data_IF_070440226594
#
_entry.id   IF_070440226594
#
_cell.length_a   1.000
_cell.length_b   1.000
_cell.length_c   1.000
_cell.angle_alpha   90.00
_cell.angle_beta   90.00
_cell.angle_gamma   90.00
#
_symmetry.space_group_name_H-M   'P 1'
#
loop_
_entity.id
_entity.type
_entity.pdbx_description
1 polymer ?
#
# COMPACT_ATOMS: atom_id res chain seq x y z
N UNK A 1 -32.66 33.55 64.33
CA UNK A 1 -34.42 33.19 64.16
C UNK A 1 -35.04 32.52 63.18
N UNK A 2 -34.79 31.46 62.52
CA UNK A 2 -35.12 30.21 63.00
C UNK A 2 -35.07 29.37 61.99
N UNK A 3 -35.01 27.87 61.71
CA UNK A 3 -34.87 26.59 62.47
C UNK A 3 -35.92 26.34 62.48
N UNK A 4 -35.97 25.21 61.02
CA UNK A 4 -36.48 23.81 61.27
C UNK A 4 -36.56 23.02 59.35
N UNK A 5 -35.79 22.47 59.60
CA UNK A 5 -35.85 20.95 60.13
C UNK A 5 -36.75 20.02 59.52
N UNK A 6 -36.69 19.21 58.67
CA UNK A 6 -35.66 17.85 58.84
C UNK A 6 -36.19 16.66 57.28
N UNK A 7 -35.15 15.71 57.21
CA UNK A 7 -35.29 14.35 56.74
C UNK A 7 -35.60 14.51 55.31
N UNK A 8 -34.73 13.42 54.62
CA UNK A 8 -33.05 12.68 54.52
C UNK A 8 -33.34 11.40 53.83
N UNK A 9 -32.77 11.51 52.90
CA UNK A 9 -32.25 10.17 52.41
C UNK A 9 -31.32 9.84 51.00
N UNK A 10 -30.48 9.69 50.67
CA UNK A 10 -29.72 9.90 50.01
C UNK A 10 -29.58 8.22 49.36
N UNK A 11 -30.12 8.24 47.70
CA UNK A 11 -29.58 6.96 47.26
C UNK A 11 -29.20 8.16 45.77
N UNK A 12 -28.01 8.57 45.05
CA UNK A 12 -27.03 7.08 44.75
C UNK A 12 -26.57 7.63 43.03
N UNK A 13 -25.32 7.46 42.59
CA UNK A 13 -25.14 8.04 41.46
C UNK A 13 -25.67 7.74 40.24
N UNK A 14 -25.34 8.67 38.96
CA UNK A 14 -25.52 8.15 37.78
C UNK A 14 -26.24 8.67 36.89
N UNK A 15 -25.82 9.34 35.35
CA UNK A 15 -26.23 9.72 34.25
C UNK A 15 -26.29 11.19 34.21
N UNK A 16 -25.33 12.17 33.59
CA UNK A 16 -25.36 12.91 32.77
C UNK A 16 -24.55 12.69 31.81
N UNK A 17 -24.84 12.29 30.51
CA UNK A 17 -24.46 11.33 29.73
C UNK A 17 -25.13 10.86 28.21
N UNK A 18 -26.02 11.87 28.17
CA UNK A 18 -27.08 11.92 27.15
C UNK A 18 -27.46 13.15 26.49
N UNK A 19 -26.80 14.50 26.50
CA UNK A 19 -27.00 15.50 26.37
C UNK A 19 -26.90 15.84 24.82
N UNK A 20 -25.78 15.58 25.06
CA UNK A 20 -25.16 15.85 23.70
C UNK A 20 -24.81 14.71 22.46
N UNK A 21 -25.70 13.33 22.32
CA UNK A 21 -25.54 12.53 20.82
C UNK A 21 -27.09 12.88 20.45
N UNK A 22 -28.13 13.86 20.93
CA UNK A 22 -29.30 14.01 20.59
C UNK A 22 -29.54 15.23 19.58
N UNK A 23 -28.52 16.20 19.76
CA UNK A 23 -28.22 17.14 18.58
C UNK A 23 -27.46 16.78 17.56
N UNK A 24 -27.02 16.50 17.18
CA UNK A 24 -26.18 15.79 15.79
C UNK A 24 -27.10 14.97 15.15
N UNK A 25 -27.79 14.33 15.34
CA UNK A 25 -29.01 13.33 14.85
C UNK A 25 -30.19 14.37 14.12
N UNK A 26 -30.30 15.32 14.59
CA UNK A 26 -31.14 16.54 14.24
C UNK A 26 -31.05 16.80 12.75
N UNK A 27 -29.36 17.58 12.50
CA UNK A 27 -29.53 18.01 11.70
C UNK A 27 -29.30 16.85 10.23
N UNK A 28 -28.64 15.76 10.61
CA UNK A 28 -28.37 14.59 9.38
C UNK A 28 -29.93 14.60 8.86
N UNK A 29 -31.04 14.25 9.28
CA UNK A 29 -32.50 14.25 8.93
C UNK A 29 -32.87 15.10 8.08
N UNK A 30 -32.24 16.33 8.19
CA UNK A 30 -32.91 17.37 7.10
C UNK A 30 -32.03 17.31 5.81
N UNK A 31 -30.68 16.59 5.77
CA UNK A 31 -30.21 16.77 4.62
C UNK A 31 -30.28 15.54 3.70
N UNK A 32 -30.90 14.06 4.66
CA UNK A 32 -31.72 13.13 4.08
C UNK A 32 -32.81 12.62 3.43
N UNK A 33 -33.72 14.29 3.75
CA UNK A 33 -34.72 14.40 3.01
C UNK A 33 -34.36 15.28 1.70
N UNK A 34 -33.40 15.63 1.63
CA UNK A 34 -33.26 16.65 0.29
C UNK A 34 -32.03 15.80 -0.84
N UNK A 35 -31.32 14.76 -0.03
CA UNK A 35 -30.87 13.72 -1.00
C UNK A 35 -31.53 12.41 -1.87
N UNK A 36 -32.93 12.79 -0.83
CA UNK A 36 -34.67 12.09 -1.80
C UNK A 36 -34.69 12.08 -3.25
N UNK A 37 -34.28 13.39 -3.56
CA UNK A 37 -35.19 13.80 -5.31
C UNK A 37 -33.84 12.94 -6.04
N UNK A 38 -32.75 12.20 -6.08
CA UNK A 38 -32.01 12.55 -7.59
C UNK A 38 -31.89 10.87 -7.17
N UNK A 39 -32.68 10.07 -7.89
CA UNK A 39 -32.31 7.97 -7.95
C UNK A 39 -31.78 8.37 -9.06
N UNK A 40 -31.04 7.49 -9.00
CA UNK A 40 -30.42 6.28 -9.78
C UNK A 40 -29.11 5.34 -9.64
N UNK A 41 -27.80 6.35 -8.86
CA UNK A 41 -26.09 5.85 -8.74
C UNK A 41 -26.60 5.85 -7.29
N UNK A 42 -27.25 5.64 -6.82
CA UNK A 42 -27.18 5.84 -5.39
C UNK A 42 -27.05 4.02 -4.20
N UNK A 43 -27.57 2.83 -5.25
CA UNK A 43 -27.77 1.47 -4.24
C UNK A 43 -26.12 1.09 -4.55
N UNK A 44 -25.27 1.28 -5.07
CA UNK A 44 -23.88 1.11 -5.43
C UNK A 44 -23.04 1.65 -4.23
N UNK A 45 -23.02 3.15 -4.23
CA UNK A 45 -22.54 4.16 -3.50
C UNK A 45 -23.54 4.01 -2.00
N UNK A 46 -24.04 3.84 -1.69
CA UNK A 46 -24.58 3.52 -0.24
C UNK A 46 -24.52 2.06 0.02
N UNK A 47 -24.23 1.11 -1.15
CA UNK A 47 -23.73 -0.28 -0.28
C UNK A 47 -22.18 -0.36 -0.26
N UNK A 48 -21.77 0.62 -0.69
CA UNK A 48 -20.33 0.44 -0.58
C UNK A 48 -20.70 1.24 1.01
N UNK A 49 -21.05 2.52 0.94
CA UNK A 49 -20.80 3.98 2.10
C UNK A 49 -20.96 2.87 3.73
N UNK A 50 -22.13 1.75 3.65
CA UNK A 50 -23.27 0.47 4.56
C UNK A 50 -22.19 -0.18 4.58
N UNK A 51 -21.24 -0.29 4.02
CA UNK A 51 -19.99 -1.27 3.87
C UNK A 51 -19.25 -1.11 5.12
N UNK A 52 -18.54 0.01 4.76
CA UNK A 52 -17.65 0.84 5.14
C UNK A 52 -17.87 1.38 6.82
N UNK A 53 -19.16 1.59 6.99
CA UNK A 53 -19.63 2.30 7.86
C UNK A 53 -20.44 0.70 8.69
N UNK A 54 -20.54 0.12 8.22
CA UNK A 54 -20.36 -1.19 9.35
C UNK A 54 -19.22 -2.03 9.59
N UNK A 55 -18.29 -1.81 8.69
CA UNK A 55 -16.33 -2.51 9.46
C UNK A 55 -16.04 -1.35 9.71
N UNK A 56 -16.43 -0.16 10.07
CA UNK A 56 -15.96 0.79 10.88
C UNK A 56 -16.43 0.38 12.34
N UNK A 57 -18.25 0.10 12.40
CA UNK A 57 -18.37 -0.18 13.48
C UNK A 57 -18.09 -1.60 14.55
N UNK A 58 -18.01 -2.44 13.26
CA UNK A 58 -17.48 -3.76 13.80
C UNK A 58 -15.56 -3.63 14.18
N UNK A 59 -14.68 -2.84 13.45
CA UNK A 59 -13.71 -2.41 14.22
C UNK A 59 -13.57 -1.31 15.63
N UNK A 60 -15.03 -0.63 15.32
CA UNK A 60 -15.22 0.38 16.63
C UNK A 60 -15.39 -0.69 18.19
N UNK A 61 -15.91 -1.75 17.52
CA UNK A 61 -16.53 -2.99 18.88
C UNK A 61 -15.58 -4.20 19.19
N UNK A 62 -14.04 -3.86 18.78
CA UNK A 62 -13.23 -5.25 18.77
C UNK A 62 -12.17 -3.96 19.79
N UNK A 63 -12.21 -4.80 20.76
CA UNK A 63 -11.02 -4.60 21.75
C UNK A 63 -9.49 -4.76 21.17
N UNK A 64 -9.42 -3.26 21.60
CA UNK A 64 -7.96 -2.90 20.85
C UNK A 64 -6.82 -3.72 21.49
N UNK A 65 -6.43 -4.76 20.28
CA UNK A 65 -5.26 -5.63 20.78
C UNK A 65 -3.91 -5.02 19.94
N UNK A 66 -3.84 -4.05 19.65
CA UNK A 66 -2.54 -3.52 18.62
C UNK A 66 -1.00 -3.61 19.30
N UNK A 67 -0.41 -4.24 19.28
CA UNK A 67 0.96 -4.29 19.67
C UNK A 67 1.96 -4.46 18.36
N UNK A 68 2.58 -3.71 17.99
CA UNK A 68 4.30 -3.46 16.73
C UNK A 68 5.20 -4.35 17.42
N UNK A 69 5.63 -4.53 18.05
CA UNK A 69 7.14 -4.23 19.12
C UNK A 69 6.44 -6.11 19.70
N UNK A 70 7.37 -7.30 19.35
CA UNK A 70 7.33 -8.44 19.70
C UNK A 70 6.11 -9.21 19.15
N UNK A 71 5.68 -8.71 18.05
CA UNK A 71 4.69 -9.21 17.06
C UNK A 71 5.47 -10.06 15.87
N UNK A 72 5.22 -11.37 16.21
CA UNK A 72 5.74 -12.29 14.45
C UNK A 72 4.84 -12.77 13.34
N UNK A 73 5.22 -11.84 12.57
CA UNK A 73 5.20 -11.93 10.90
C UNK A 73 5.13 -13.50 10.45
N UNK A 74 4.42 -14.15 9.91
CA UNK A 74 4.49 -15.40 9.35
C UNK A 74 5.08 -16.34 9.91
N UNK A 75 4.91 -16.24 11.31
CA UNK A 75 5.68 -17.59 12.39
C UNK A 75 6.95 -17.47 12.59
N UNK A 76 7.72 -16.60 11.95
CA UNK A 76 9.03 -16.25 11.81
C UNK A 76 10.19 -15.33 12.13
N UNK A 77 9.02 -14.02 11.70
CA UNK A 77 9.84 -12.57 11.57
C UNK A 77 9.04 -11.71 13.22
N UNK A 78 9.94 -11.45 13.65
CA UNK A 78 9.71 -10.93 14.87
C UNK A 78 9.91 -8.64 14.70
N UNK A 79 8.98 -8.19 14.98
CA UNK A 79 9.09 -6.75 15.25
C UNK A 79 10.05 -6.74 16.16
N UNK A 80 10.92 -6.54 16.03
CA UNK A 80 11.96 -5.81 17.03
C UNK A 80 11.71 -4.12 17.66
N UNK A 81 12.03 -3.72 18.60
CA UNK A 81 12.03 -2.31 19.41
C UNK A 81 13.64 -1.62 18.60
N UNK A 82 12.97 -0.50 17.63
CA UNK A 82 13.88 0.08 17.48
C UNK A 82 14.57 1.28 18.23
N UNK A 83 13.42 1.70 19.53
CA UNK A 83 13.61 2.87 20.13
C UNK A 83 14.89 2.89 20.96
N UNK A 84 15.96 2.15 21.25
CA UNK A 84 17.25 2.66 22.07
C UNK A 84 18.03 3.13 21.10
N UNK A 85 17.97 2.73 19.37
CA UNK A 85 18.48 3.47 18.16
C UNK A 85 18.42 4.72 18.30
N UNK A 86 17.09 5.04 17.80
CA UNK A 86 16.35 6.46 17.64
C UNK A 86 16.89 7.37 18.51
N UNK A 87 16.41 7.02 20.06
CA UNK A 87 16.71 7.73 21.41
C UNK A 87 17.66 8.42 21.38
N UNK A 88 19.07 7.12 21.10
CA UNK A 88 20.57 7.52 21.45
C UNK A 88 21.02 8.58 19.92
N UNK A 89 20.65 8.58 18.98
CA UNK A 89 20.72 9.40 17.76
C UNK A 89 20.34 10.45 18.11
N UNK A 90 18.99 10.76 18.57
CA UNK A 90 17.93 11.96 19.12
C UNK A 90 18.82 12.91 20.24
N UNK A 91 19.96 12.15 20.82
CA UNK A 91 20.40 12.55 22.55
C UNK A 91 21.86 12.56 22.17
N UNK A 92 22.10 12.07 20.92
CA UNK A 92 23.71 11.73 20.88
C UNK A 92 24.80 11.19 21.89
N UNK A 93 23.66 10.40 22.78
CA UNK A 93 24.26 9.59 23.44
C UNK A 93 24.17 7.92 22.96
N UNK A 94 24.85 6.96 22.85
CA UNK A 94 25.42 5.62 22.39
C UNK A 94 25.79 4.96 23.44
N UNK A 95 26.12 5.39 24.49
CA UNK A 95 26.71 4.78 25.53
C UNK A 95 25.90 3.51 26.04
N UNK A 96 24.49 3.79 25.87
CA UNK A 96 23.57 2.39 26.60
C UNK A 96 23.28 1.67 25.59
N UNK A 97 23.63 1.77 24.05
CA UNK A 97 23.44 0.71 23.21
C UNK A 97 24.74 -0.24 23.13
N UNK A 98 24.17 -1.55 22.75
CA UNK A 98 24.89 -3.00 22.75
C UNK A 98 26.15 -2.44 20.95
N UNK A 99 26.76 -3.50 21.28
CA UNK A 99 27.63 -3.59 20.11
C UNK A 99 27.05 -3.19 18.67
N UNK A 100 25.84 -4.41 18.43
CA UNK A 100 25.21 -4.44 17.44
C UNK A 100 24.63 -3.11 17.13
N UNK A 101 23.80 -2.63 18.20
CA UNK A 101 23.31 -0.59 18.25
C UNK A 101 23.54 -0.01 17.60
N UNK A 102 24.89 0.09 18.20
CA UNK A 102 26.09 0.81 17.86
C UNK A 102 25.94 1.30 16.37
N UNK A 103 26.92 0.12 15.83
CA UNK A 103 27.15 -0.42 14.45
C UNK A 103 25.80 0.05 13.67
N UNK A 104 24.48 -0.36 14.09
CA UNK A 104 23.53 0.23 13.53
C UNK A 104 22.90 1.66 13.09
N UNK A 105 23.14 2.24 14.23
CA UNK A 105 23.02 3.67 14.75
C UNK A 105 23.72 4.40 13.55
N UNK A 106 25.10 4.18 13.72
CA UNK A 106 26.50 4.87 13.03
C UNK A 106 26.01 4.60 11.51
N UNK A 107 25.54 3.50 10.86
CA UNK A 107 25.42 3.29 9.83
C UNK A 107 23.93 4.37 9.38
N UNK A 108 23.41 3.99 10.08
CA UNK A 108 21.97 4.49 9.66
C UNK A 108 22.29 6.27 10.11
N UNK A 109 22.71 7.00 10.74
CA UNK A 109 23.28 8.37 10.73
C UNK A 109 24.06 8.68 9.50
N UNK A 110 25.14 8.07 8.91
CA UNK A 110 25.74 8.45 8.03
C UNK A 110 25.20 7.97 7.01
N UNK A 111 23.65 7.62 6.24
CA UNK A 111 22.49 7.25 5.28
C UNK A 111 22.26 8.71 5.59
N UNK A 112 21.46 8.50 6.59
CA UNK A 112 20.66 10.05 6.99
C UNK A 112 21.49 11.32 6.81
N UNK A 113 22.28 12.00 7.30
CA UNK A 113 23.15 12.69 7.16
C UNK A 113 23.47 13.15 5.74
N UNK A 114 23.64 12.31 5.01
CA UNK A 114 23.50 12.15 3.18
C UNK A 114 22.32 12.55 2.32
N UNK A 115 21.25 11.91 2.99
CA UNK A 115 19.86 12.05 2.05
C UNK A 115 18.97 13.17 2.34
N UNK A 116 18.90 13.75 3.91
CA UNK A 116 18.17 14.40 4.22
C UNK A 116 18.63 16.14 4.15
N UNK A 117 20.17 16.13 4.07
CA UNK A 117 20.74 17.58 3.98
C UNK A 117 20.31 18.50 3.69
N UNK A 118 19.73 18.77 2.86
CA UNK A 118 18.83 19.60 1.98
C UNK A 118 16.96 19.53 2.48
N UNK A 119 16.64 18.69 3.01
CA UNK A 119 15.06 18.22 3.10
C UNK A 119 15.04 19.26 4.47
N UNK A 120 13.65 20.02 4.35
CA UNK A 120 13.09 21.05 5.02
C UNK A 120 11.51 20.97 6.02
N UNK A 121 11.01 19.97 5.07
CA UNK A 121 9.76 19.68 5.64
C UNK A 121 9.62 17.66 5.96
N UNK A 122 8.96 18.04 6.85
CA UNK A 122 8.90 15.82 6.99
C UNK A 122 8.30 14.81 6.32
N UNK A 123 7.30 15.66 5.10
CA UNK A 123 7.52 14.64 3.71
C UNK A 123 8.49 14.65 2.77
N UNK A 124 10.08 16.23 2.96
CA UNK A 124 10.96 15.95 2.07
C UNK A 124 11.81 14.77 2.86
N UNK A 125 12.21 14.76 3.73
CA UNK A 125 12.90 13.91 4.81
C UNK A 125 12.26 12.04 4.46
N UNK A 126 10.77 11.95 4.31
CA UNK A 126 10.47 10.63 4.49
C UNK A 126 10.44 10.33 3.14
N UNK A 127 10.28 11.37 2.09
CA UNK A 127 10.59 10.51 0.53
C UNK A 127 12.34 10.60 0.20
N UNK A 128 13.01 11.26 0.42
CA UNK A 128 14.67 10.91 0.91
C UNK A 128 14.84 9.66 1.52
N UNK A 129 14.25 9.02 2.58
CA UNK A 129 14.57 7.72 3.07
C UNK A 129 13.84 6.84 1.86
N UNK A 130 12.55 6.49 1.65
CA UNK A 130 11.83 5.98 1.05
C UNK A 130 12.65 6.01 -0.54
N UNK A 131 12.99 6.43 -1.18
CA UNK A 131 13.76 6.64 -2.28
C UNK A 131 15.03 6.13 -1.82
N UNK A 132 15.87 6.22 -1.08
CA UNK A 132 16.97 5.54 -0.56
C UNK A 132 16.85 3.88 -0.31
N UNK A 133 15.92 3.67 0.64
CA UNK A 133 15.54 2.15 0.49
C UNK A 133 15.19 1.88 -0.92
N UNK A 134 13.82 2.05 -1.81
CA UNK A 134 13.78 1.63 -3.05
C UNK A 134 14.93 1.25 -3.71
N UNK A 135 16.27 2.09 -3.86
CA UNK A 135 16.89 2.06 -4.43
C UNK A 135 18.08 0.92 -4.08
N UNK A 136 18.35 1.04 -2.90
CA UNK A 136 19.45 0.29 -2.29
C UNK A 136 19.32 -0.87 -1.14
N UNK A 137 18.05 -1.12 -1.13
CA UNK A 137 17.44 -2.30 -0.46
C UNK A 137 16.57 -3.61 -1.93
N UNK A 138 17.32 -4.31 -1.91
CA UNK A 138 16.30 -5.64 -2.95
C UNK A 138 16.06 -6.43 -1.81
N UNK A 139 14.83 -7.01 -2.51
CA UNK A 139 13.91 -7.90 -1.89
C UNK A 139 14.50 -9.51 -1.59
N UNK A 140 14.24 -10.06 -1.01
CA UNK A 140 15.24 -11.25 -0.58
C UNK A 140 14.10 -12.41 -0.74
N UNK A 141 13.63 -12.15 -1.86
CA UNK A 141 12.47 -13.34 -3.01
C UNK A 141 12.99 -14.49 -3.37
N UNK A 142 14.03 -14.90 -2.94
CA UNK A 142 14.59 -16.21 -2.71
C UNK A 142 14.43 -17.32 -2.24
N UNK A 143 13.85 -17.96 -3.15
CA UNK A 143 12.64 -19.76 -2.87
C UNK A 143 13.18 -20.58 -2.85
N UNK A 144 14.41 -20.65 -2.65
CA UNK A 144 15.77 -21.09 -2.40
C UNK A 144 16.46 -21.40 -0.98
N UNK A 145 15.78 -21.75 -0.55
CA UNK A 145 15.83 -22.09 0.78
C UNK A 145 17.35 -23.15 0.82
N UNK A 146 18.56 -22.44 0.68
CA UNK A 146 19.57 -23.09 0.94
C UNK A 146 20.18 -23.18 2.11
N UNK A 147 19.72 -24.34 3.04
CA UNK A 147 19.73 -24.73 4.63
C UNK A 147 21.09 -24.61 5.32
N UNK A 148 22.33 -23.83 4.64
CA UNK A 148 23.75 -24.04 4.86
C UNK A 148 24.56 -22.78 5.07
N UNK A 149 23.83 -21.34 5.49
CA UNK A 149 24.31 -19.96 5.38
C UNK A 149 23.24 -18.98 6.03
N UNK A 150 22.39 -19.07 7.35
CA UNK A 150 21.69 -17.63 8.05
C UNK A 150 21.41 -16.61 7.16
N UNK A 151 20.29 -16.77 6.39
CA UNK A 151 19.64 -15.46 6.12
C UNK A 151 18.95 -14.57 7.69
N UNK A 152 20.00 -15.13 8.39
CA UNK A 152 19.39 -14.88 9.96
C UNK A 152 19.13 -13.28 10.27
N UNK A 153 19.05 -11.95 9.59
CA UNK A 153 18.85 -10.92 10.30
C UNK A 153 18.29 -9.90 9.33
N UNK A 154 17.74 -10.43 8.06
CA UNK A 154 16.76 -9.83 7.03
C UNK A 154 15.74 -8.93 7.40
N UNK A 155 15.24 -9.44 8.18
CA UNK A 155 13.72 -9.15 9.30
C UNK A 155 14.10 -7.80 9.91
N UNK A 156 15.69 -7.51 10.42
CA UNK A 156 16.06 -6.27 11.28
C UNK A 156 16.87 -5.48 10.69
N UNK A 157 16.96 -3.87 11.02
CA UNK A 157 17.37 -2.89 10.72
C UNK A 157 19.15 -2.99 10.12
N UNK A 158 19.55 -3.89 11.44
CA UNK A 158 21.28 -4.54 11.66
C UNK A 158 21.39 -5.22 9.90
N UNK A 159 20.27 -6.11 9.26
CA UNK A 159 20.83 -6.92 8.59
C UNK A 159 20.23 -5.99 7.26
N UNK A 160 19.18 -5.71 7.16
CA UNK A 160 18.87 -4.64 6.34
C UNK A 160 20.16 -3.42 5.56
N UNK A 161 20.65 -3.03 6.82
CA UNK A 161 21.44 -2.13 6.50
C UNK A 161 23.26 -2.34 6.00
N UNK A 162 23.46 -3.64 6.82
CA UNK A 162 24.38 -4.11 6.47
C UNK A 162 24.75 -5.20 5.21
N UNK A 163 23.53 -5.80 4.82
CA UNK A 163 23.40 -6.82 3.07
C UNK A 163 22.55 -6.81 2.52
N UNK A 164 22.13 -5.30 2.76
CA UNK A 164 21.26 -4.83 1.66
C UNK A 164 20.13 -6.11 0.99
N UNK A 165 19.47 -6.64 1.64
CA UNK A 165 18.28 -7.92 1.23
C UNK A 165 17.80 -7.43 2.38
N UNK A 166 16.13 -7.59 2.13
CA UNK A 166 15.11 -7.56 3.73
C UNK A 166 13.85 -8.44 2.84
N UNK A 167 13.14 -8.73 4.25
CA UNK A 167 11.74 -9.10 3.96
C UNK A 167 10.83 -7.87 4.49
N UNK A 168 9.41 -7.86 4.13
CA UNK A 168 8.49 -7.09 4.55
C UNK A 168 8.81 -6.12 6.26
N UNK A 169 9.46 -7.23 7.21
CA UNK A 169 9.39 -7.15 8.33
C UNK A 169 10.79 -5.82 8.61
N UNK A 170 11.75 -6.28 7.83
CA UNK A 170 13.12 -5.66 7.59
C UNK A 170 12.89 -4.05 7.13
N UNK A 171 12.06 -3.99 5.74
CA UNK A 171 11.68 -2.53 5.22
C UNK A 171 11.01 -1.63 6.32
N UNK A 172 10.01 -2.58 7.00
CA UNK A 172 8.81 -1.85 7.61
C UNK A 172 10.25 -1.28 9.58
N UNK A 173 10.46 -1.86 10.03
CA UNK A 173 11.42 -1.85 10.86
C UNK A 173 12.33 -0.38 10.81
N UNK A 174 12.94 -1.07 9.50
CA UNK A 174 14.41 0.15 8.94
C UNK A 174 13.54 1.49 8.59
N UNK A 175 12.61 1.58 8.45
CA UNK A 175 11.58 2.75 7.75
C UNK A 175 11.52 3.00 9.24
N UNK A 176 10.51 2.78 9.93
CA UNK A 176 10.46 3.32 11.00
C UNK A 176 11.62 3.77 11.98
N UNK A 177 12.88 2.86 12.18
CA UNK A 177 13.46 3.17 12.44
C UNK A 177 14.40 4.54 11.95
N UNK A 178 14.22 4.99 11.20
CA UNK A 178 14.55 6.10 9.88
C UNK A 178 13.57 7.19 10.50
N UNK A 179 12.56 6.96 10.39
CA UNK A 179 11.29 8.28 10.68
C UNK A 179 11.49 8.58 12.33
N UNK A 180 11.78 7.58 12.94
CA UNK A 180 11.40 8.13 14.35
C UNK A 180 13.44 8.57 15.09
N UNK A 181 14.02 8.58 13.73
CA UNK A 181 15.54 8.78 14.24
C UNK A 181 15.57 10.79 13.60
N UNK A 182 14.69 10.64 12.53
CA UNK A 182 14.31 11.72 12.00
C UNK A 182 12.90 12.92 12.96
N UNK A 183 12.77 12.58 13.76
CA UNK A 183 11.71 12.91 15.52
C UNK A 183 10.12 12.44 14.91
N UNK A 184 10.07 12.00 13.63
CA UNK A 184 8.68 11.57 13.15
C UNK A 184 7.72 10.37 13.77
N UNK A 185 6.43 10.65 13.86
CA UNK A 185 6.06 9.67 14.52
C UNK A 185 5.51 8.21 13.55
N UNK A 186 5.80 7.12 13.68
CA UNK A 186 6.07 6.07 12.83
C UNK A 186 5.47 4.91 13.55
N UNK A 187 4.55 4.32 12.86
CA UNK A 187 4.07 2.45 13.44
C UNK A 187 4.45 1.34 12.33
N UNK A 188 4.26 0.48 12.47
CA UNK A 188 4.81 -0.46 11.90
C UNK A 188 3.17 -1.11 11.70
N UNK A 189 2.51 -0.76 10.49
CA UNK A 189 1.24 -2.18 10.40
C UNK A 189 1.55 -3.19 10.03
N UNK A 190 0.67 -4.56 10.31
CA UNK A 190 1.10 -5.70 10.31
C UNK A 190 -0.15 -6.76 10.28
N UNK A 191 -0.29 -7.81 9.58
CA UNK A 191 -1.22 -8.79 9.59
C UNK A 191 -0.18 -10.16 9.83
N UNK A 192 -0.70 -11.41 9.60
CA UNK A 192 -0.19 -12.81 9.87
C UNK A 192 0.95 -13.01 8.58
N UNK A 193 1.21 -12.59 7.76
CA UNK A 193 1.76 -12.56 6.90
C UNK A 193 2.53 -11.35 6.11
N UNK A 194 2.33 -10.01 6.58
CA UNK A 194 3.23 -8.35 5.94
C UNK A 194 2.90 -7.77 6.71
N UNK A 195 3.76 -6.92 6.54
CA UNK A 195 3.98 -5.48 7.54
C UNK A 195 4.58 -3.96 6.46
N UNK A 196 4.10 -3.31 6.60
CA UNK A 196 4.21 -1.88 6.17
C UNK A 196 4.28 -0.88 7.57
N UNK A 197 4.59 0.28 7.00
CA UNK A 197 4.43 1.65 7.82
C UNK A 197 3.53 2.23 7.58
N UNK A 198 3.00 3.32 9.22
CA UNK A 198 2.36 4.42 9.04
C UNK A 198 2.62 5.72 9.43
N UNK A 199 2.64 6.47 8.75
CA UNK A 199 4.05 7.83 9.43
C UNK A 199 2.83 8.74 9.31
N UNK A 200 3.29 9.54 10.39
CA UNK A 200 2.80 11.13 10.06
C UNK A 200 3.31 12.20 9.90
N UNK A 201 2.81 13.46 9.07
CA UNK A 201 3.69 14.24 8.17
C UNK A 201 2.91 15.58 8.94
N UNK A 202 3.61 16.50 7.94
CA UNK A 202 3.54 18.17 8.24
C UNK A 202 2.15 18.62 8.54
N UNK A 203 1.17 18.12 8.09
CA UNK A 203 -0.06 18.41 8.14
C UNK A 203 -0.94 17.73 9.06
N UNK A 204 -0.28 17.08 10.27
CA UNK A 204 -1.04 16.17 11.08
C UNK A 204 -1.52 14.87 10.77
N UNK A 205 -1.29 14.89 9.67
CA UNK A 205 -2.23 13.57 8.75
C UNK A 205 -1.45 12.49 8.91
N UNK A 206 -2.04 11.38 8.90
CA UNK A 206 -1.36 9.76 8.97
C UNK A 206 -1.32 9.15 7.34
N UNK A 207 -0.09 8.01 7.19
CA UNK A 207 0.06 8.03 5.70
C UNK A 207 0.52 6.75 5.30
N UNK A 208 0.04 5.59 5.00
CA UNK A 208 0.56 4.55 4.48
C UNK A 208 1.69 4.18 3.67
N UNK A 209 2.61 3.35 4.21
CA UNK A 209 4.19 3.54 3.15
C UNK A 209 4.56 2.17 3.30
N UNK A 210 4.61 1.49 2.05
CA UNK A 210 4.73 0.00 1.77
C UNK A 210 5.86 0.07 0.40
N UNK A 211 7.30 -0.08 1.41
CA UNK A 211 8.56 0.09 0.40
C UNK A 211 8.63 -1.14 0.14
N UNK A 212 8.55 -2.32 0.43
CA UNK A 212 8.33 -3.49 0.63
C UNK A 212 7.97 -4.15 -0.86
N UNK A 213 6.71 -3.39 -0.80
CA UNK A 213 5.81 -3.69 -2.11
C UNK A 213 5.88 -3.40 -3.29
N UNK A 214 6.41 -1.54 -3.13
CA UNK A 214 6.83 -1.41 -4.22
C UNK A 214 8.42 -1.53 -4.78
N UNK A 215 9.04 -2.43 -3.95
CA UNK A 215 10.18 -2.73 -4.78
C UNK A 215 9.63 -4.04 -5.28
N UNK A 216 9.30 -5.09 -4.92
CA UNK A 216 8.90 -6.36 -5.35
C UNK A 216 7.99 -6.41 -6.26
N UNK A 217 7.29 -5.24 -6.83
CA UNK A 217 6.23 -4.87 -8.09
C UNK A 217 6.94 -4.15 -8.74
N UNK A 218 8.51 -3.42 -8.79
CA UNK A 218 9.09 -2.63 -9.46
C UNK A 218 8.06 -1.57 -10.11
N UNK A 219 7.53 -1.27 -8.67
CA UNK A 219 6.30 -0.28 -9.04
C UNK A 219 6.51 1.16 -8.10
N UNK A 220 7.82 1.89 -8.57
CA UNK A 220 7.57 2.96 -7.35
C UNK A 220 6.67 3.63 -7.57
N UNK A 221 6.66 4.49 -6.05
CA UNK A 221 5.37 4.87 -5.42
C UNK A 221 3.76 4.50 -5.46
N UNK A 222 4.07 3.25 -5.90
CA UNK A 222 2.60 2.46 -5.73
C UNK A 222 1.91 2.60 -4.35
N UNK A 223 2.30 1.75 -3.16
CA UNK A 223 2.58 2.22 -2.02
C UNK A 223 2.74 3.48 -1.00
N UNK A 224 3.28 4.45 -1.71
CA UNK A 224 3.33 5.93 -0.99
C UNK A 224 3.01 6.82 -0.54
N UNK A 225 2.34 6.96 0.31
CA UNK A 225 1.86 7.73 1.01
C UNK A 225 -0.37 7.72 0.46
N UNK A 226 -0.46 6.61 0.90
CA UNK A 226 -1.87 6.21 0.83
C UNK A 226 -2.30 6.41 2.07
N UNK A 227 -3.89 6.94 1.87
CA UNK A 227 -4.90 6.88 2.66
C UNK A 227 -5.45 5.58 2.83
N UNK A 228 -6.15 5.69 4.04
CA UNK A 228 -6.73 4.42 4.50
C UNK A 228 -7.85 3.68 3.45
N UNK A 229 -8.79 4.78 2.58
CA UNK A 229 -8.95 4.05 1.37
C UNK A 229 -8.53 3.38 0.28
N UNK A 230 -7.33 3.92 -0.13
CA UNK A 230 -6.67 3.57 -0.96
C UNK A 230 -5.49 2.60 -0.92
N UNK A 231 -5.32 2.24 0.52
CA UNK A 231 -4.78 0.91 1.28
C UNK A 231 -5.25 -0.18 1.01
N UNK A 232 -6.54 -0.09 1.63
CA UNK A 232 -7.44 -0.95 1.95
C UNK A 232 -7.72 -1.76 0.63
N UNK A 233 -7.78 -1.38 -0.93
CA UNK A 233 -7.48 -2.11 -1.72
C UNK A 233 -6.30 -3.25 -2.35
N UNK A 234 -5.53 -3.31 -1.03
CA UNK A 234 -4.27 -4.59 -1.44
C UNK A 234 -3.75 -5.06 -0.01
N UNK A 235 -4.16 -4.10 1.22
CA UNK A 235 -3.55 -4.03 2.83
C UNK A 235 -5.01 -4.45 3.38
N UNK A 236 -4.83 -5.78 4.72
CA UNK A 236 -5.16 -5.59 5.61
C UNK A 236 -4.75 -5.54 7.07
N UNK A 237 -5.69 -4.61 7.55
CA UNK A 237 -5.02 -4.55 9.00
C UNK A 237 -5.92 -4.21 9.97
N UNK A 238 -5.59 -4.39 11.52
CA UNK A 238 -6.68 -4.24 12.23
C UNK A 238 -6.94 -2.82 12.56
N UNK A 239 -7.76 -1.83 11.99
CA UNK A 239 -7.84 -0.24 12.18
C UNK A 239 -8.11 0.00 13.60
N UNK A 240 -8.77 -0.77 14.75
CA UNK A 240 -8.67 -0.31 15.96
C UNK A 240 -8.00 0.08 16.92
N UNK A 241 -6.48 0.09 16.67
CA UNK A 241 -5.44 0.37 17.84
C UNK A 241 -4.43 1.45 16.37
N UNK A 242 -4.53 1.79 15.44
CA UNK A 242 -3.86 2.73 14.90
C UNK A 242 -4.40 3.78 14.01
N UNK A 243 -3.86 5.01 14.28
CA UNK A 243 -4.52 6.23 13.98
C UNK A 243 -5.07 5.40 12.38
N UNK A 244 -5.95 6.75 12.39
CA UNK A 244 -6.78 6.82 10.54
C UNK A 244 -6.10 7.69 9.58
N UNK A 245 -5.71 6.58 8.47
CA UNK A 245 -4.66 7.74 7.64
C UNK A 245 -5.63 8.37 6.60
N UNK A 246 -6.06 9.67 7.00
CA UNK A 246 -7.41 10.37 6.22
C UNK A 246 -6.25 11.60 5.04
N UNK A 247 -5.10 11.39 5.48
CA UNK A 247 -4.29 12.53 4.82
C UNK A 247 -4.56 12.49 3.14
N UNK A 248 -4.75 13.58 2.81
CA UNK A 248 -4.31 13.43 1.03
C UNK A 248 -3.27 14.38 0.51
N UNK A 249 -2.77 15.21 1.11
CA UNK A 249 -1.91 16.51 0.98
C UNK A 249 -0.17 16.07 0.11
N UNK A 250 -0.04 14.48 0.62
CA UNK A 250 1.05 13.71 0.84
C UNK A 250 0.89 12.81 0.14
N UNK A 251 0.17 12.35 -0.79
CA UNK A 251 -0.34 11.23 -1.66
C UNK A 251 0.91 11.55 -2.80
N UNK A 252 1.43 10.83 -3.03
CA UNK A 252 2.12 10.87 -4.46
C UNK A 252 1.89 10.65 -5.80
N UNK A 253 0.46 10.55 -5.82
CA UNK A 253 -0.57 10.67 -7.49
C UNK A 253 -0.80 12.06 -7.16
N UNK A 254 -1.59 12.84 -6.14
CA UNK A 254 -1.89 13.90 -5.44
C UNK A 254 -1.27 14.80 -6.05
N UNK A 255 0.26 15.06 -5.80
CA UNK A 255 1.36 15.80 -5.69
C UNK A 255 1.48 15.76 -7.14
N UNK A 256 2.13 14.68 -7.64
CA UNK A 256 2.40 14.96 -9.08
C UNK A 256 1.75 14.59 -10.39
N UNK A 257 0.32 14.88 -10.05
CA UNK A 257 -0.81 14.81 -11.19
C UNK A 257 -0.68 16.02 -12.31
N UNK A 258 -0.17 15.89 -13.46
CA UNK A 258 -0.54 16.99 -14.51
C UNK A 258 -2.24 16.96 -14.85
N UNK A 259 -2.36 18.11 -15.90
CA UNK A 259 -3.61 18.17 -15.87
C UNK A 259 -3.74 17.60 -17.46
N UNK A 260 -4.95 17.12 -17.94
CA UNK A 260 -5.45 16.69 -19.10
C UNK A 260 -6.57 16.73 -19.12
N UNK A 261 -7.28 16.66 -20.40
CA UNK A 261 -8.52 17.28 -21.20
C UNK A 261 -9.56 16.21 -20.87
N UNK A 262 -9.19 15.27 -20.70
CA UNK A 262 -10.33 14.14 -20.81
C UNK A 262 -9.52 12.76 -20.85
N UNK A 263 -10.34 11.70 -20.46
CA UNK A 263 -10.05 10.12 -20.43
C UNK A 263 -9.09 9.74 -21.53
N UNK A 264 -9.85 10.27 -22.61
CA UNK A 264 -9.31 9.77 -24.33
C UNK A 264 -7.74 9.69 -24.58
N UNK A 265 -7.21 10.75 -23.52
CA UNK A 265 -5.89 10.38 -23.50
C UNK A 265 -5.07 9.42 -23.16
N UNK A 266 -5.79 9.23 -22.03
CA UNK A 266 -5.24 7.72 -21.36
C UNK A 266 -4.21 6.64 -21.96
N UNK A 267 -5.29 6.18 -22.99
CA UNK A 267 -4.33 5.00 -23.99
C UNK A 267 -3.13 5.76 -24.18
N UNK A 268 -3.08 6.50 -24.74
CA UNK A 268 -1.65 6.68 -25.89
C UNK A 268 -0.15 7.32 -24.92
N UNK A 269 -0.90 7.68 -23.42
CA UNK A 269 0.05 7.96 -22.32
C UNK A 269 0.48 6.83 -21.47
N UNK A 270 -0.28 6.20 -21.44
CA UNK A 270 0.36 4.77 -20.77
C UNK A 270 0.87 3.76 -21.50
N UNK A 271 0.58 3.99 -23.08
CA UNK A 271 1.51 2.99 -23.99
C UNK A 271 3.08 3.85 -24.08
N UNK A 272 3.33 5.20 -23.96
CA UNK A 272 4.16 6.22 -23.59
C UNK A 272 5.33 5.85 -22.54
N UNK A 273 4.38 5.88 -21.23
CA UNK A 273 5.10 5.41 -20.58
C UNK A 273 5.89 4.11 -20.15
N UNK A 274 5.18 3.26 -20.69
CA UNK A 274 5.65 1.71 -20.65
C UNK A 274 7.16 1.87 -21.55
N UNK A 275 6.93 2.33 -22.87
CA UNK A 275 8.07 2.60 -23.53
C UNK A 275 9.35 3.19 -23.09
N UNK A 276 9.15 4.29 -22.33
CA UNK A 276 9.82 5.11 -21.12
C UNK A 276 9.94 3.91 -20.14
N UNK A 277 9.64 3.15 -19.52
CA UNK A 277 10.00 2.37 -18.54
C UNK A 277 9.35 2.97 -16.80
N UNK A 278 8.46 4.00 -16.90
CA UNK A 278 7.38 4.76 -16.12
C UNK A 278 7.07 4.04 -15.32
N UNK A 279 6.64 3.75 -13.80
CA UNK A 279 6.05 3.23 -13.02
C UNK A 279 4.56 3.94 -12.74
N UNK A 280 4.65 4.74 -13.32
CA UNK A 280 3.13 5.38 -12.99
C UNK A 280 2.90 6.45 -13.95
N UNK A 281 1.56 7.36 -14.09
CA UNK A 281 1.47 8.80 -14.56
C UNK A 281 0.12 9.09 -13.84
N UNK A 282 -0.27 10.00 -13.41
CA UNK A 282 -0.98 10.70 -12.92
C UNK A 282 -1.97 11.68 -12.96
N UNK A 283 -3.16 11.83 -13.00
CA UNK A 283 -3.92 13.15 -13.99
C UNK A 283 -4.97 13.39 -13.30
N UNK A 284 -4.98 15.19 -13.13
CA UNK A 284 -6.14 15.45 -12.93
C UNK A 284 -6.64 15.94 -14.28
N UNK A 285 -7.92 16.62 -14.13
CA UNK A 285 -9.07 16.76 -15.02
C UNK A 285 -9.42 18.51 -15.03
N UNK A 286 -9.33 18.84 -16.34
CA UNK A 286 -10.03 20.27 -16.56
C UNK A 286 -11.10 20.31 -16.33
N UNK A 287 -12.05 19.45 -16.15
CA UNK A 287 -12.99 19.41 -15.97
C UNK A 287 -13.80 18.43 -15.02
N UNK A 288 -15.11 18.67 -14.22
CA UNK A 288 -14.91 17.96 -13.06
C UNK A 288 -15.46 16.19 -13.58
N UNK A 289 -15.08 15.55 -12.83
CA UNK A 289 -14.83 13.82 -12.66
C UNK A 289 -16.44 13.61 -12.43
N UNK A 290 -16.98 12.95 -13.01
CA UNK A 290 -18.64 12.57 -12.89
C UNK A 290 -18.31 10.78 -12.58
N UNK A 291 -19.30 10.40 -12.31
CA UNK A 291 -19.48 8.57 -12.01
C UNK A 291 -19.65 8.30 -13.21
N UNK A 292 -19.53 8.64 -14.50
CA UNK A 292 -19.44 7.84 -15.71
C UNK A 292 -18.29 7.84 -16.48
N UNK A 293 -17.27 9.09 -15.87
CA UNK A 293 -16.30 9.03 -16.13
C UNK A 293 -15.56 8.18 -15.07
N UNK A 294 -16.14 7.67 -14.52
CA UNK A 294 -15.38 6.87 -13.32
C UNK A 294 -15.17 5.56 -14.15
N UNK A 295 -16.73 4.97 -14.29
CA UNK A 295 -16.98 3.74 -15.07
C UNK A 295 -16.65 3.86 -16.28
N UNK A 296 -16.02 4.67 -16.83
CA UNK A 296 -15.53 4.63 -18.18
C UNK A 296 -13.92 4.70 -18.20
N UNK A 297 -13.33 5.11 -17.08
CA UNK A 297 -12.11 4.81 -16.89
C UNK A 297 -11.88 3.03 -16.56
N UNK A 298 -12.96 2.43 -15.50
CA UNK A 298 -13.02 1.24 -15.37
C UNK A 298 -13.00 0.43 -16.30
N UNK A 299 -13.60 0.61 -17.42
CA UNK A 299 -13.71 0.24 -18.61
C UNK A 299 -12.46 0.19 -19.89
N UNK A 300 -12.00 1.19 -19.67
CA UNK A 300 -10.87 1.47 -20.34
C UNK A 300 -9.54 0.50 -19.70
N UNK A 301 -9.27 0.45 -18.61
CA UNK A 301 -8.36 -0.23 -17.58
C UNK A 301 -8.77 -1.81 -17.94
N UNK A 302 -9.89 -1.99 -18.14
CA UNK A 302 -9.75 -3.31 -18.61
C UNK A 302 -9.53 -3.30 -20.02
N UNK A 303 -9.81 -2.88 -21.04
CA UNK A 303 -9.50 -3.15 -22.53
C UNK A 303 -7.70 -3.31 -22.68
N UNK A 304 -7.31 -2.27 -21.87
CA UNK A 304 -5.79 -1.63 -21.49
C UNK A 304 -5.17 -3.01 -21.07
N UNK A 305 -5.40 -3.76 -19.85
CA UNK A 305 -4.93 -4.75 -19.53
C UNK A 305 -5.23 -5.80 -20.30
N UNK A 306 -6.26 -6.29 -20.84
CA UNK A 306 -6.60 -7.32 -21.95
C UNK A 306 -5.42 -7.17 -23.11
N UNK A 307 -5.32 -5.96 -23.69
CA UNK A 307 -4.55 -5.37 -24.84
C UNK A 307 -3.29 -5.83 -24.32
N UNK A 308 -2.38 -5.42 -23.04
CA UNK A 308 -1.32 -5.83 -22.44
C UNK A 308 -1.17 -7.39 -22.24
N UNK A 309 -1.90 -8.05 -21.76
CA UNK A 309 -1.99 -9.57 -22.21
C UNK A 309 -1.74 -10.12 -23.45
N UNK A 310 -2.62 -9.82 -24.14
CA UNK A 310 -2.51 -10.58 -25.54
C UNK A 310 -1.47 -9.96 -26.72
N UNK A 311 -0.84 -8.94 -25.98
CA UNK A 311 0.76 -8.28 -26.85
C UNK A 311 1.84 -9.38 -26.78
N UNK A 312 1.95 -9.94 -28.32
CA UNK A 312 3.42 -10.53 -28.60
C UNK A 312 4.80 -9.78 -27.77
N UNK A 313 5.05 -8.91 -28.01
CA UNK A 313 5.31 -7.75 -27.70
C UNK A 313 6.22 -8.21 -25.87
N UNK A 314 5.25 -8.44 -25.41
CA UNK A 314 5.41 -7.51 -23.94
C UNK A 314 4.44 -9.25 -23.18
N UNK A 315 3.59 -10.11 -23.73
CA UNK A 315 3.46 -10.91 -23.18
C UNK A 315 2.74 -11.74 -22.04
N UNK A 316 2.39 -10.22 -20.81
CA UNK A 316 1.67 -10.24 -19.59
C UNK A 316 2.88 -10.21 -19.09
N UNK A 317 4.21 -9.76 -19.10
CA UNK A 317 5.24 -8.94 -18.62
C UNK A 317 5.25 -7.59 -17.72
N UNK A 318 4.22 -7.09 -18.11
CA UNK A 318 3.71 -5.57 -17.44
C UNK A 318 1.65 -5.99 -17.27
N UNK A 319 1.83 -5.23 -16.37
CA UNK A 319 0.31 -4.59 -15.96
C UNK A 319 0.31 -3.13 -15.60
N UNK A 320 -1.12 -2.98 -15.61
CA UNK A 320 -1.43 -1.62 -15.56
C UNK A 320 -2.71 -1.64 -14.31
N UNK A 321 -2.45 -0.61 -13.32
CA UNK A 321 -3.78 -0.73 -12.07
C UNK A 321 -3.87 0.94 -12.10
N UNK A 322 -5.71 1.10 -11.73
CA UNK A 322 -5.56 2.82 -11.37
C UNK A 322 -6.76 2.37 -10.57
N UNK A 323 -6.54 3.67 -10.10
CA UNK A 323 -7.05 3.83 -8.37
C UNK A 323 -7.49 5.99 -8.97
N UNK A 324 -9.00 5.94 -8.44
CA UNK A 324 -9.16 7.51 -7.90
C UNK A 324 -8.77 8.34 -7.01
N UNK A 325 -8.02 8.82 -6.87
CA UNK A 325 -7.46 9.71 -5.24
C UNK A 325 -8.12 10.37 -4.99
N UNK A 326 -8.86 10.94 -4.05
CA UNK A 326 -9.41 12.55 -3.52
C UNK A 326 -8.39 13.38 -3.27
N UNK A 327 -8.32 14.71 -4.69
CA UNK A 327 -7.34 15.35 -3.62
C UNK A 327 -7.40 16.76 -3.09
N UNK A 328 -8.68 16.44 -1.94
CA UNK A 328 -8.95 17.40 -0.79
C UNK A 328 -9.83 18.74 -1.38
N UNK A 329 -10.09 18.77 -2.68
CA UNK A 329 -10.70 19.71 -3.42
C UNK A 329 -11.82 19.76 -3.97
N UNK A 330 -12.80 18.63 -3.72
CA UNK A 330 -14.10 18.35 -4.25
C UNK A 330 -13.33 18.20 -5.52
N UNK A 331 -12.50 17.54 -6.11
CA UNK A 331 -11.74 16.58 -7.07
C UNK A 331 -11.17 15.90 -6.77
N UNK A 332 -10.68 14.46 -8.36
CA UNK A 332 -10.07 13.73 -8.60
C UNK A 332 -8.77 13.57 -9.43
N UNK A 333 -8.17 12.80 -8.75
CA UNK A 333 -6.70 12.49 -9.69
C UNK A 333 -6.99 10.91 -10.08
N UNK A 334 -7.09 10.82 -11.22
CA UNK A 334 -6.72 9.25 -11.89
C UNK A 334 -5.27 9.26 -11.34
N UNK A 335 -4.61 7.82 -10.63
CA UNK A 335 -3.49 7.00 -10.79
C UNK A 335 -3.82 5.83 -11.61
N UNK A 336 -2.61 5.92 -12.51
CA UNK A 336 -2.41 4.25 -13.10
C UNK A 336 -1.00 4.09 -12.44
N UNK A 337 -0.83 2.78 -11.94
CA UNK A 337 0.17 2.36 -11.97
C UNK A 337 0.84 1.27 -13.01
N UNK A 338 1.98 1.18 -12.74
CA UNK A 338 2.66 0.18 -14.10
C UNK A 338 3.94 -0.64 -13.76
N UNK A 339 3.66 -1.89 -13.37
CA UNK A 339 4.54 -3.13 -13.28
C UNK A 339 4.85 -3.68 -14.05
N UNK A 340 6.42 -4.42 -13.92
CA UNK A 340 6.93 -4.80 -14.72
C UNK A 340 7.28 -6.04 -13.98
N UNK A 341 7.24 -7.44 -14.66
CA UNK A 341 7.69 -8.67 -13.85
C UNK A 341 8.55 -9.18 -14.86
N UNK A 342 9.27 -8.44 -15.59
CA UNK A 342 10.41 -8.94 -16.61
C UNK A 342 11.82 -9.41 -15.65
N UNK A 343 11.84 -8.95 -14.51
CA UNK A 343 12.96 -9.35 -13.28
C UNK A 343 12.86 -10.33 -12.73
N UNK A 344 11.91 -11.10 -12.73
CA UNK A 344 11.58 -12.27 -11.36
C UNK A 344 12.10 -13.21 -12.70
N UNK A 345 13.14 -14.04 -12.50
CA UNK A 345 13.43 -15.41 -13.06
C UNK A 345 12.81 -16.11 -13.16
N UNK A 346 11.36 -16.38 -13.99
CA UNK A 346 11.16 -17.12 -14.58
C UNK A 346 11.93 -18.84 -14.28
N UNK A 347 11.84 -19.38 -13.00
CA UNK A 347 13.01 -20.27 -13.16
C UNK A 347 12.42 -21.79 -13.08
N UNK A 348 11.70 -22.34 -14.53
CA UNK A 348 11.32 -22.98 -14.78
C UNK A 348 12.24 -24.49 -15.14
N UNK A 349 13.90 -23.98 -14.77
CA UNK A 349 14.99 -24.64 -14.73
C UNK A 349 14.75 -26.38 -13.97
N UNK A 350 13.88 -26.14 -13.20
CA UNK A 350 13.51 -27.29 -11.83
C UNK A 350 12.48 -28.46 -12.44
N UNK A 351 11.56 -27.19 -13.55
CA UNK A 351 10.33 -28.22 -13.81
C UNK A 351 10.45 -29.12 -15.33
N UNK A 352 10.45 -30.20 -14.95
CA UNK A 352 9.89 -31.47 -15.91
C UNK A 352 8.79 -30.48 -16.74
N UNK A 353 9.62 -30.35 -18.28
CA UNK A 353 8.96 -30.07 -19.37
C UNK A 353 7.77 -30.50 -19.83
N UNK A 354 7.65 -31.99 -19.57
CA UNK A 354 6.52 -33.06 -19.75
C UNK A 354 5.22 -32.55 -18.67
N UNK A 355 5.88 -32.63 -17.27
CA UNK A 355 4.48 -32.08 -16.47
C UNK A 355 3.95 -30.71 -16.96
N UNK A 356 4.74 -29.54 -17.12
CA UNK A 356 4.44 -28.81 -17.72
C UNK A 356 3.53 -28.53 -18.90
N UNK A 357 3.79 -29.79 -20.09
CA UNK A 357 3.14 -29.78 -21.24
C UNK A 357 1.50 -30.14 -20.54
N UNK A 358 1.82 -31.44 -19.79
CA UNK A 358 0.28 -32.25 -19.42
C UNK A 358 -0.44 -31.18 -18.82
N UNK A 359 0.17 -30.34 -17.94
CA UNK A 359 -0.89 -29.37 -17.15
C UNK A 359 -0.88 -28.35 -18.09
N UNK A 360 -0.51 -27.35 -19.02
CA UNK A 360 -1.39 -26.65 -20.06
C UNK A 360 -2.18 -27.15 -20.98
N UNK A 361 -2.12 -28.45 -21.45
CA UNK A 361 -2.59 -29.24 -22.38
C UNK A 361 -4.26 -29.05 -21.34
N UNK A 362 -4.28 -29.74 -20.16
CA UNK A 362 -4.93 -29.83 -19.36
C UNK A 362 -6.02 -28.84 -19.32
N UNK A 363 -5.25 -27.46 -18.95
CA UNK A 363 -6.04 -25.53 -18.81
C UNK A 363 -6.70 -25.60 -19.94
N UNK A 364 -5.71 -25.60 -21.50
CA UNK A 364 -6.59 -25.81 -22.75
C UNK A 364 -7.95 -26.45 -22.19
N UNK A 365 -7.93 -27.75 -22.08
CA UNK A 365 -9.07 -28.22 -22.36
C UNK A 365 -10.00 -27.97 -21.94
N UNK A 366 -9.65 -27.74 -20.26
CA UNK A 366 -10.63 -27.13 -19.41
C UNK A 366 -11.10 -26.01 -19.39
N UNK A 367 -10.46 -25.21 -19.95
CA UNK A 367 -11.40 -23.75 -20.56
C UNK A 367 -11.42 -23.36 -21.49
N UNK A 368 -11.35 -24.20 -22.35
CA UNK A 368 -11.72 -24.51 -23.83
C UNK A 368 -10.97 -23.17 -24.59
N UNK A 369 -9.74 -22.99 -24.27
CA UNK A 369 -8.69 -21.52 -24.76
C UNK A 369 -7.37 -22.71 -25.18
N UNK A 370 -6.86 -21.61 -26.68
CA UNK A 370 -5.35 -22.58 -27.08
C UNK A 370 -4.26 -21.36 -26.16
N UNK A 371 -3.29 -21.80 -25.90
CA UNK A 371 -2.04 -21.33 -25.45
C UNK A 371 -1.10 -21.53 -26.86
N UNK A 372 -0.30 -20.65 -26.07
CA UNK A 372 0.92 -20.44 -27.21
C UNK A 372 2.13 -20.84 -27.93
N UNK A 373 2.03 -21.91 -27.24
CA UNK A 373 3.13 -22.57 -27.81
C UNK A 373 2.30 -23.91 -28.17
N UNK A 374 1.39 -24.26 -29.18
CA UNK A 374 0.66 -25.12 -29.79
C UNK A 374 1.43 -24.87 -31.11
N UNK A 375 2.16 -23.81 -31.36
CA UNK A 375 2.75 -23.76 -32.58
C UNK A 375 3.91 -24.26 -33.76
N UNK A 376 4.98 -25.43 -32.74
CA UNK A 376 5.68 -26.28 -33.24
C UNK A 376 4.86 -27.42 -34.25
N UNK A 377 3.89 -27.79 -34.40
CA UNK A 377 3.19 -28.84 -35.14
C UNK A 377 2.44 -28.08 -36.39
N UNK A 378 2.88 -26.75 -36.66
CA UNK A 378 2.10 -26.54 -37.66
C UNK A 378 3.62 -26.55 -39.43
N UNK A 379 5.03 -26.79 -38.71
CA UNK A 379 5.46 -27.04 -40.24
C UNK A 379 5.59 -28.32 -40.87
N UNK A 380 5.17 -29.34 -39.78
CA UNK A 380 5.36 -30.68 -40.42
C UNK A 380 3.37 -30.80 -41.14
N UNK A 381 3.00 -30.32 -41.07
CA UNK A 381 1.47 -30.38 -42.44
C UNK A 381 1.30 -29.75 -43.40
N UNK A 382 2.66 -28.75 -43.79
CA UNK A 382 2.47 -28.13 -44.96
C UNK A 382 2.91 -28.87 -45.77
N UNK A 383 4.60 -29.76 -45.19
CA UNK A 383 5.03 -30.99 -45.99
C UNK A 383 4.50 -31.98 -46.94
N UNK A 384 3.30 -32.42 -45.85
CA UNK A 384 2.58 -33.78 -46.32
C UNK A 384 1.70 -33.18 -47.62
N UNK A 385 1.19 -32.11 -47.27
CA UNK A 385 -0.16 -32.14 -48.53
C UNK A 385 0.72 -31.68 -50.09
N UNK A 386 2.08 -31.65 -50.00
CA UNK A 386 2.68 -31.67 -51.49
C UNK A 386 2.86 -32.67 -52.11
N UNK A 387 2.71 -34.24 -51.44
CA UNK A 387 3.10 -35.50 -51.79
C UNK A 387 1.54 -36.38 -52.55
N UNK A 388 0.61 -35.38 -52.33
CA UNK A 388 -0.53 -36.65 -52.87
C UNK A 388 -0.99 -35.52 -54.20
#
# INVERSE_FOLDING_TARGET
MSKKEKIGKTVGKVVLGIGVAACLIGNLALGAYQLRESQANDKKILKYVDRQLKKQAEEAEKENSYQEDGYVVGDSYEIMSTKAISDAYKSGDVSKLSKKEKATEKQAKEILEKITKKCKTDYEKELAVYEWMYKNISNDSSNTISISNRASDTYTPAGVLGGKKAVCVGYATTFRMFMEMLGLECHVVHNDYHSWDLVKLDDNQWYHVDVYSDVSSSSKYANFNMPDGIAAAGHEWDGSGLPEATGVKYCYPVRNAVEIKDLYQVPAKIKQAITKKKSGLYFKFKNKVTDKDMALSETMMNDISNALAISDTLNGEISASAYWYDDGKESYVLAIFISSYSDTPNDNSELDEKVVKKIRKLVSKTFDVRLTDDMEDVVDREEASKEK
#
